data_IF_062834556890
#
_entry.id   IF_062834556890
#
_cell.length_a   1.000
_cell.length_b   1.000
_cell.length_c   1.000
_cell.angle_alpha   90.00
_cell.angle_beta   90.00
_cell.angle_gamma   90.00
#
_symmetry.space_group_name_H-M   'P 1'
#
loop_
_entity.id
_entity.type
_entity.pdbx_description
1 polymer ?
#
# COMPACT_ATOMS: atom_id res chain seq x y z
N UNK A 1 -42.92 -39.03 60.36
CA UNK A 1 -41.33 -39.22 60.04
C UNK A 1 -41.45 -38.66 58.70
N UNK A 2 -40.58 -37.19 58.98
CA UNK A 2 -40.21 -36.29 58.35
C UNK A 2 -39.10 -36.01 57.63
N UNK A 3 -38.82 -36.26 56.24
CA UNK A 3 -37.88 -36.43 55.20
C UNK A 3 -37.28 -34.71 55.14
N UNK A 4 -35.76 -34.39 55.44
CA UNK A 4 -35.41 -33.42 55.37
C UNK A 4 -34.82 -32.89 53.86
N UNK A 5 -34.97 -31.87 53.14
CA UNK A 5 -34.02 -32.91 51.24
C UNK A 5 -33.31 -31.03 52.24
N UNK A 6 -32.10 -31.83 51.58
CA UNK A 6 -30.96 -30.55 51.89
C UNK A 6 -30.34 -30.33 50.39
N UNK A 7 -30.58 -29.16 50.44
CA UNK A 7 -30.44 -28.29 49.19
C UNK A 7 -28.99 -27.81 48.86
N UNK A 8 -28.30 -28.20 47.88
CA UNK A 8 -26.87 -28.09 47.85
C UNK A 8 -26.94 -27.10 46.60
N UNK A 9 -26.63 -26.03 47.12
CA UNK A 9 -26.20 -24.94 45.87
C UNK A 9 -24.91 -25.02 45.26
N UNK A 10 -24.95 -25.43 44.43
CA UNK A 10 -23.64 -24.84 43.52
C UNK A 10 -23.31 -23.43 42.93
N UNK A 11 -22.29 -23.07 43.91
CA UNK A 11 -21.77 -21.32 43.33
C UNK A 11 -20.88 -22.06 42.23
N UNK A 12 -21.23 -21.42 40.75
CA UNK A 12 -20.45 -20.76 39.55
C UNK A 12 -19.65 -20.12 39.95
N UNK A 13 -18.42 -20.32 39.70
CA UNK A 13 -17.58 -19.27 39.68
C UNK A 13 -17.17 -18.97 38.68
N UNK A 14 -17.73 -17.71 37.69
CA UNK A 14 -17.70 -17.81 36.60
C UNK A 14 -16.09 -16.59 36.62
N UNK A 15 -15.08 -16.97 36.01
CA UNK A 15 -14.27 -16.34 35.91
C UNK A 15 -14.26 -15.51 34.70
N UNK A 16 -14.77 -13.88 34.73
CA UNK A 16 -14.84 -12.94 33.83
C UNK A 16 -13.15 -13.01 33.29
N UNK A 17 -12.82 -12.92 31.84
CA UNK A 17 -11.50 -12.60 31.53
C UNK A 17 -12.15 -11.58 30.67
N UNK A 18 -11.34 -10.34 31.57
CA UNK A 18 -11.37 -9.31 30.70
C UNK A 18 -10.54 -8.83 29.95
N UNK A 19 -10.65 -9.24 28.94
CA UNK A 19 -10.06 -8.67 27.69
C UNK A 19 -10.02 -6.95 27.73
N UNK A 20 -8.50 -6.74 28.12
CA UNK A 20 -8.82 -5.26 27.63
C UNK A 20 -8.91 -4.93 26.40
N UNK A 21 -9.64 -4.55 26.06
CA UNK A 21 -9.96 -3.65 24.89
C UNK A 21 -8.84 -1.75 24.91
N UNK A 22 -7.72 -2.26 24.38
CA UNK A 22 -7.01 -0.90 24.11
C UNK A 22 -7.86 0.13 23.69
N UNK A 23 -8.48 1.05 24.17
CA UNK A 23 -8.60 2.31 23.92
C UNK A 23 -8.33 2.75 22.90
N UNK A 24 -8.58 3.16 21.37
CA UNK A 24 -8.59 4.51 20.70
C UNK A 24 -7.29 5.40 21.37
N UNK A 25 -6.58 5.92 20.93
CA UNK A 25 -5.97 6.99 21.27
C UNK A 25 -6.68 8.41 20.13
N UNK A 26 -7.77 8.69 20.87
CA UNK A 26 -8.30 9.69 20.39
C UNK A 26 -7.67 11.43 20.17
N UNK A 27 -6.40 11.33 20.09
CA UNK A 27 -5.52 12.63 20.43
C UNK A 27 -4.45 12.35 19.15
N UNK A 28 -4.45 11.52 18.42
CA UNK A 28 -3.87 11.16 16.96
C UNK A 28 -4.67 10.48 16.39
N UNK A 29 -5.09 11.32 14.86
CA UNK A 29 -5.31 10.89 13.65
C UNK A 29 -4.49 10.72 12.58
N UNK A 30 -4.73 9.25 12.09
CA UNK A 30 -3.86 8.89 11.21
C UNK A 30 -4.74 8.82 9.97
N UNK A 31 -4.54 9.24 8.64
CA UNK A 31 -5.04 9.21 7.60
C UNK A 31 -4.45 8.38 6.59
N UNK A 32 -4.93 6.86 6.38
CA UNK A 32 -3.67 5.91 6.16
C UNK A 32 -5.26 4.86 4.57
N UNK A 33 -4.10 4.50 4.21
CA UNK A 33 -4.89 3.32 3.43
C UNK A 33 -5.54 2.15 4.47
N UNK A 34 -6.59 1.53 4.00
CA UNK A 34 -7.50 0.34 4.60
C UNK A 34 -6.48 -0.84 4.68
N UNK A 35 -6.06 -1.19 6.43
CA UNK A 35 -4.90 -2.38 7.30
C UNK A 35 -3.68 -1.57 7.79
N UNK A 36 -3.13 -0.47 7.67
CA UNK A 36 -2.38 -0.07 7.84
C UNK A 36 -2.68 0.50 9.39
N UNK A 37 -3.86 0.04 10.08
CA UNK A 37 -4.35 0.21 11.70
C UNK A 37 -3.93 -0.93 12.24
N UNK A 38 -3.27 -2.00 11.15
CA UNK A 38 -2.37 -3.18 12.16
C UNK A 38 -1.56 -3.18 13.06
N UNK A 39 -1.83 -3.31 14.51
CA UNK A 39 -1.22 -2.89 15.65
C UNK A 39 0.61 -3.30 15.26
N UNK A 40 0.47 -4.34 14.82
CA UNK A 40 1.93 -5.16 14.37
C UNK A 40 2.81 -3.64 13.74
N UNK A 41 2.22 -2.72 13.27
CA UNK A 41 3.17 -1.81 12.26
C UNK A 41 3.60 -0.67 13.63
N UNK A 42 2.68 -0.75 14.62
CA UNK A 42 3.43 0.73 15.48
C UNK A 42 2.80 -0.19 16.98
N UNK A 43 3.44 -1.14 17.34
CA UNK A 43 3.54 -1.88 18.69
C UNK A 43 4.16 -0.90 19.61
N UNK A 44 4.97 -0.01 19.39
CA UNK A 44 6.19 1.12 20.32
C UNK A 44 5.28 2.19 20.63
N UNK A 45 4.49 2.75 19.62
CA UNK A 45 3.53 3.63 20.24
C UNK A 45 2.30 3.43 21.24
N UNK A 46 1.84 2.23 20.90
CA UNK A 46 0.91 1.44 22.12
C UNK A 46 1.56 1.21 23.30
N UNK A 47 2.86 0.74 23.47
CA UNK A 47 3.61 0.95 24.69
C UNK A 47 3.58 1.89 25.81
N UNK A 48 3.82 3.09 25.15
CA UNK A 48 4.04 4.13 24.90
C UNK A 48 2.45 5.08 25.81
N UNK A 49 1.66 4.89 24.37
CA UNK A 49 0.98 5.93 24.97
C UNK A 49 -0.64 5.00 25.82
N UNK A 50 -0.60 3.62 25.67
CA UNK A 50 -1.59 2.62 25.78
C UNK A 50 -3.19 2.35 25.29
N UNK A 51 -2.76 2.63 23.71
CA UNK A 51 -4.05 2.53 22.89
C UNK A 51 -3.10 2.78 21.69
N UNK A 52 -4.49 2.72 20.47
CA UNK A 52 -3.60 2.89 19.00
C UNK A 52 -4.03 4.17 18.37
N UNK A 53 -3.76 5.03 17.67
CA UNK A 53 -3.93 6.10 17.29
C UNK A 53 -5.44 5.54 16.53
N UNK A 54 -6.30 7.11 16.48
CA UNK A 54 -7.73 7.06 15.32
C UNK A 54 -7.70 6.86 14.13
N UNK A 55 -7.91 6.10 13.44
CA UNK A 55 -7.75 5.74 11.95
C UNK A 55 -8.95 6.48 10.87
N UNK A 56 -8.38 6.98 9.83
CA UNK A 56 -9.50 7.03 8.86
C UNK A 56 -9.08 6.69 7.57
N UNK A 57 -10.02 6.24 6.96
CA UNK A 57 -8.88 5.45 5.29
C UNK A 57 -9.44 6.21 4.62
N UNK A 58 -9.28 6.35 3.50
CA UNK A 58 -8.46 6.00 1.83
C UNK A 58 -8.33 5.06 0.98
N UNK A 59 -9.22 4.65 -0.09
CA UNK A 59 -8.61 3.90 -1.10
C UNK A 59 -7.92 4.15 -2.48
N UNK A 60 -7.69 5.61 -2.46
CA UNK A 60 -7.13 6.17 -3.76
C UNK A 60 -6.95 7.92 -2.85
N UNK A 61 -5.48 7.95 -3.51
CA UNK A 61 -4.75 8.96 -2.95
C UNK A 61 -5.33 10.53 -3.49
N UNK A 62 -6.26 10.64 -4.63
CA UNK A 62 -6.70 11.70 -4.91
C UNK A 62 -8.02 12.07 -4.43
N UNK A 63 -8.39 10.54 -3.88
CA UNK A 63 -9.53 11.05 -2.89
C UNK A 63 -9.41 11.53 -1.62
N UNK A 64 -8.10 11.05 -1.05
CA UNK A 64 -7.14 11.31 -0.07
C UNK A 64 -7.27 12.80 -0.02
N UNK A 65 -6.29 13.53 -1.27
CA UNK A 65 -6.26 14.67 -1.51
C UNK A 65 -7.60 16.02 -1.21
N UNK A 66 -8.57 15.40 -2.44
CA UNK A 66 -9.70 16.07 -2.28
C UNK A 66 -10.56 16.19 -0.91
N UNK A 67 -10.60 14.81 -0.31
CA UNK A 67 -10.86 14.67 2.01
C UNK A 67 -10.06 16.32 2.50
N UNK A 68 -9.05 16.07 2.31
CA UNK A 68 -7.97 17.04 2.51
C UNK A 68 -8.25 18.57 2.66
N UNK A 69 -8.41 18.92 1.15
CA UNK A 69 -9.02 20.34 1.01
C UNK A 69 -10.59 20.64 1.02
N UNK A 70 -11.40 19.48 1.66
CA UNK A 70 -12.68 19.97 1.34
C UNK A 70 -12.72 20.30 3.32
N UNK A 71 -11.53 20.21 3.91
CA UNK A 71 -11.37 20.52 5.42
C UNK A 71 -11.53 19.04 6.71
N UNK A 72 -11.54 18.43 5.87
CA UNK A 72 -11.02 17.04 6.73
C UNK A 72 -10.14 17.05 7.38
N UNK A 73 -9.59 16.97 9.12
CA UNK A 73 -8.52 16.75 9.66
C UNK A 73 -8.02 15.36 10.21
N UNK A 74 -6.77 15.63 9.81
CA UNK A 74 -5.59 14.29 10.71
C UNK A 74 -4.78 15.25 10.64
N UNK A 75 -4.21 14.13 11.72
CA UNK A 75 -2.18 14.68 11.67
C UNK A 75 -1.38 13.86 11.21
N UNK A 76 -1.35 13.15 10.57
CA UNK A 76 -0.69 12.51 9.77
C UNK A 76 -1.39 11.84 8.36
N UNK A 77 -1.05 11.75 7.20
CA UNK A 77 -1.10 10.48 6.45
C UNK A 77 -0.07 10.06 5.44
N UNK A 78 -0.15 9.21 4.63
CA UNK A 78 0.08 8.26 4.48
C UNK A 78 -0.23 8.05 2.39
N UNK A 79 0.82 9.15 1.95
CA UNK A 79 0.56 9.50 0.44
C UNK A 79 1.72 8.68 -0.07
N UNK A 80 1.84 7.81 -1.69
CA UNK A 80 2.76 7.57 -2.08
C UNK A 80 3.77 8.57 -2.88
N UNK A 81 4.92 8.52 -3.25
CA UNK A 81 6.05 9.74 -3.48
C UNK A 81 5.39 10.67 -4.43
N UNK A 82 4.18 9.80 -5.60
CA UNK A 82 3.91 10.44 -7.08
C UNK A 82 3.16 12.18 -6.39
N UNK A 83 2.22 11.82 -5.01
CA UNK A 83 1.20 13.08 -4.50
C UNK A 83 2.02 13.53 -3.67
N UNK A 84 3.11 13.79 -2.93
CA UNK A 84 3.75 14.44 -2.34
C UNK A 84 4.28 16.09 -2.69
N UNK A 85 4.63 16.35 -3.86
CA UNK A 85 4.77 17.49 -4.34
C UNK A 85 3.43 18.45 -4.87
N UNK A 86 2.47 17.38 -5.13
CA UNK A 86 0.98 17.99 -5.24
C UNK A 86 0.17 18.85 -3.54
N UNK A 87 0.08 17.83 -2.49
CA UNK A 87 0.26 18.39 -1.36
C UNK A 87 0.72 19.48 -1.05
N UNK A 88 2.22 18.76 -0.84
CA UNK A 88 3.15 20.42 -0.29
C UNK A 88 2.74 21.75 -1.35
N UNK A 89 2.39 21.86 -2.53
CA UNK A 89 1.86 23.26 -3.40
C UNK A 89 0.68 23.28 -3.11
N UNK A 90 0.03 22.58 -2.60
CA UNK A 90 -1.36 22.96 -1.87
C UNK A 90 -1.57 23.29 -0.42
N UNK A 91 -0.37 23.32 0.37
CA UNK A 91 0.04 23.84 1.51
C UNK A 91 -0.56 23.00 2.33
N UNK A 92 -0.11 21.57 2.67
CA UNK A 92 -1.01 21.08 3.55
C UNK A 92 -0.35 20.02 4.49
N UNK A 93 0.79 20.07 4.08
CA UNK A 93 2.32 19.86 4.48
C UNK A 93 2.51 20.60 5.66
N UNK A 94 3.05 20.12 6.61
CA UNK A 94 4.51 20.61 7.40
C UNK A 94 5.83 19.96 7.50
N UNK A 95 6.99 20.68 7.22
CA UNK A 95 8.08 19.88 7.38
C UNK A 95 8.46 19.24 8.38
N UNK A 96 9.16 18.21 7.69
CA UNK A 96 9.94 17.25 8.96
C UNK A 96 11.00 17.77 9.89
N UNK A 97 10.48 18.18 11.21
CA UNK A 97 11.68 18.15 12.29
C UNK A 97 12.51 16.52 12.48
N UNK A 98 13.19 16.45 11.61
CA UNK A 98 14.35 15.16 11.39
C UNK A 98 15.14 14.40 12.32
N UNK A 99 15.49 16.00 13.37
CA UNK A 99 15.91 15.50 14.62
C UNK A 99 15.13 14.78 15.82
N UNK A 100 13.62 14.81 15.26
CA UNK A 100 12.68 14.02 16.77
C UNK A 100 12.72 12.53 15.77
N UNK A 101 12.91 12.32 14.46
CA UNK A 101 13.52 10.83 14.16
C UNK A 101 14.51 10.23 14.81
N UNK A 102 14.44 9.36 15.42
CA UNK A 102 15.45 8.75 16.30
C UNK A 102 15.98 7.76 15.20
N UNK A 103 15.83 7.39 14.50
CA UNK A 103 16.30 6.17 13.42
C UNK A 103 16.18 7.07 11.78
N UNK A 104 16.05 8.47 12.08
CA UNK A 104 16.29 9.03 10.92
C UNK A 104 17.68 8.65 9.82
N UNK A 105 18.72 8.50 10.40
CA UNK A 105 19.97 8.14 9.49
C UNK A 105 19.74 6.54 9.26
N UNK A 106 18.84 5.88 9.62
CA UNK A 106 18.27 4.39 9.13
C UNK A 106 17.97 3.79 8.12
N UNK A 107 17.35 5.41 7.42
CA UNK A 107 16.28 5.32 6.72
C UNK A 107 16.81 5.28 5.31
N UNK A 108 16.29 4.91 4.06
CA UNK A 108 17.29 4.61 2.48
C UNK A 108 17.29 6.24 2.39
N UNK A 109 18.66 6.42 1.53
CA UNK A 109 19.07 7.76 0.88
C UNK A 109 18.24 8.05 -0.35
N UNK A 110 18.21 7.49 -1.16
CA UNK A 110 17.28 7.23 -2.42
C UNK A 110 16.06 8.00 -1.97
N UNK A 111 14.96 7.38 -1.30
CA UNK A 111 13.96 7.28 -0.79
C UNK A 111 13.94 8.71 -0.39
N UNK A 112 14.69 8.90 0.59
CA UNK A 112 14.97 10.44 1.37
C UNK A 112 15.06 11.84 0.33
N UNK A 113 15.90 11.11 -0.50
CA UNK A 113 16.31 12.56 -1.42
C UNK A 113 15.15 12.76 -2.29
N UNK A 114 14.06 11.70 -2.76
CA UNK A 114 13.14 11.82 -3.60
C UNK A 114 12.31 12.97 -2.95
N UNK A 115 12.10 13.08 -1.36
CA UNK A 115 10.81 13.86 -0.70
C UNK A 115 11.48 15.40 -0.18
N UNK A 116 12.53 15.74 -0.69
CA UNK A 116 13.34 17.21 -0.40
C UNK A 116 12.90 18.02 -1.43
N UNK A 117 12.01 19.02 -0.66
CA UNK A 117 11.61 20.26 -1.44
C UNK A 117 12.13 21.54 -0.89
N UNK A 118 12.93 22.32 -1.38
CA UNK A 118 13.33 23.41 -1.04
C UNK A 118 14.12 23.28 0.39
N UNK A 119 14.85 22.17 -0.13
CA UNK A 119 15.92 21.77 1.43
C UNK A 119 15.11 21.45 2.67
N UNK A 120 13.62 21.13 2.70
CA UNK A 120 13.58 20.44 3.97
C UNK A 120 12.72 19.01 2.89
N UNK A 121 12.44 18.37 4.25
CA UNK A 121 11.78 17.09 4.16
C UNK A 121 10.66 16.94 4.49
N UNK A 122 9.91 16.45 3.94
CA UNK A 122 8.49 16.65 4.00
C UNK A 122 7.63 15.23 3.75
N UNK A 123 8.28 13.96 3.83
CA UNK A 123 7.72 12.78 4.28
C UNK A 123 9.08 11.94 4.80
N UNK A 124 8.46 10.82 5.81
CA UNK A 124 9.24 9.64 6.48
C UNK A 124 8.62 8.23 5.16
N UNK A 125 9.77 8.43 4.63
CA UNK A 125 10.12 6.57 3.82
C UNK A 125 9.25 5.82 4.76
N UNK A 126 8.45 5.12 4.58
CA UNK A 126 7.57 4.24 5.15
C UNK A 126 7.86 2.94 4.70
N UNK A 127 7.49 2.73 3.85
CA UNK A 127 7.37 1.51 3.04
C UNK A 127 7.61 1.51 1.16
N UNK A 128 7.79 0.29 0.71
CA UNK A 128 7.86 0.09 -0.28
C UNK A 128 7.40 -1.21 -0.90
N UNK A 129 6.97 -1.33 -2.45
CA UNK A 129 6.87 -2.57 -2.79
C UNK A 129 6.41 -2.55 -4.42
N UNK A 130 6.04 -3.88 -4.94
CA UNK A 130 5.78 -3.94 -6.39
C UNK A 130 4.79 -4.09 -6.46
N UNK A 131 4.47 -3.68 -7.70
CA UNK A 131 2.67 -4.22 -8.60
C UNK A 131 3.39 -5.25 -9.42
N UNK A 132 2.68 -6.12 -9.48
CA UNK A 132 2.86 -7.70 -10.47
C UNK A 132 2.02 -8.02 -10.83
N UNK A 133 2.30 -8.79 -11.68
CA UNK A 133 1.08 -9.79 -12.59
C UNK A 133 1.03 -11.01 -11.59
N UNK A 134 -0.13 -11.17 -10.68
CA UNK A 134 -0.22 -11.98 -10.13
C UNK A 134 -1.40 -13.00 -10.31
N UNK A 135 -1.44 -14.29 -10.25
CA UNK A 135 -2.20 -15.55 -11.10
C UNK A 135 -2.47 -16.53 -9.98
N UNK A 136 -3.40 -17.42 -10.49
CA UNK A 136 -4.07 -18.48 -9.74
C UNK A 136 -3.27 -19.32 -10.57
N UNK A 137 -1.59 -20.16 -10.26
CA UNK A 137 -1.07 -21.58 -10.87
C UNK A 137 -1.77 -22.68 -11.04
N UNK A 138 -2.92 -22.57 -10.63
CA UNK A 138 -3.87 -23.86 -11.14
C UNK A 138 -5.46 -24.02 -12.15
N UNK A 139 -4.74 -22.33 -12.86
CA UNK A 139 -6.05 -22.23 -13.65
C UNK A 139 -5.08 -21.02 -14.76
N UNK A 140 -4.20 -20.72 -14.61
CA UNK A 140 -3.77 -20.09 -15.78
C UNK A 140 -2.02 -20.81 -15.65
N UNK A 141 -1.43 -20.90 -17.44
CA UNK A 141 -0.61 -20.98 -17.52
C UNK A 141 1.08 -20.42 -17.32
N UNK A 142 2.03 -20.49 -17.04
CA UNK A 142 3.03 -19.63 -16.28
C UNK A 142 3.53 -19.11 -17.72
N UNK A 143 3.73 -19.61 -18.87
CA UNK A 143 3.98 -19.10 -19.98
C UNK A 143 3.29 -17.74 -20.40
N UNK A 144 1.98 -17.90 -19.97
CA UNK A 144 1.13 -16.39 -20.92
C UNK A 144 1.19 -15.47 -19.62
N UNK A 145 1.68 -15.59 -18.44
CA UNK A 145 2.05 -14.48 -17.39
C UNK A 145 3.46 -13.86 -17.62
N UNK A 146 4.21 -14.50 -18.57
CA UNK A 146 5.71 -14.10 -19.19
C UNK A 146 5.90 -12.42 -19.76
N UNK A 147 4.33 -11.66 -19.60
CA UNK A 147 4.43 -10.35 -20.55
C UNK A 147 2.97 -9.86 -19.82
N UNK A 148 3.25 -8.36 -19.45
CA UNK A 148 1.80 -7.86 -19.08
C UNK A 148 1.00 -7.48 -20.32
N UNK A 149 1.81 -8.44 -21.15
CA UNK A 149 0.29 -8.79 -22.40
C UNK A 149 -0.95 -9.48 -22.30
N UNK A 150 -0.71 -10.60 -20.81
CA UNK A 150 -1.92 -11.33 -20.29
C UNK A 150 -3.47 -10.57 -20.35
N UNK A 151 -3.01 -9.17 -20.19
CA UNK A 151 -4.17 -8.47 -19.78
C UNK A 151 -4.85 -7.86 -20.81
N UNK A 152 -4.62 -8.30 -21.88
CA UNK A 152 -4.99 -7.99 -23.09
C UNK A 152 -5.71 -9.58 -23.76
N UNK A 153 -4.85 -10.87 -23.46
CA UNK A 153 -5.27 -11.84 -23.47
C UNK A 153 -6.80 -12.28 -23.65
N UNK A 154 -7.87 -12.82 -24.93
CA UNK A 154 -8.85 -13.11 -24.93
C UNK A 154 -9.54 -14.34 -24.08
N UNK A 155 -8.16 -15.06 -23.79
CA UNK A 155 -8.56 -16.77 -22.89
C UNK A 155 -9.04 -16.27 -21.38
N UNK A 156 -8.74 -15.24 -20.74
CA UNK A 156 -8.83 -14.63 -19.47
C UNK A 156 -9.86 -13.40 -19.24
N UNK A 157 -10.75 -13.29 -20.43
CA UNK A 157 -11.49 -11.93 -20.77
C UNK A 157 -12.69 -12.03 -19.66
N UNK A 158 -13.11 -11.93 -18.76
CA UNK A 158 -13.99 -11.34 -17.79
C UNK A 158 -13.14 -12.26 -16.64
N UNK A 159 -12.27 -12.44 -16.25
CA UNK A 159 -11.38 -13.02 -14.87
C UNK A 159 -10.36 -12.10 -14.73
N UNK A 160 -10.29 -10.94 -15.26
CA UNK A 160 -9.11 -10.13 -14.74
C UNK A 160 -9.38 -8.89 -14.34
N UNK A 161 -8.32 -8.40 -13.33
CA UNK A 161 -8.30 -7.71 -12.25
C UNK A 161 -7.49 -6.60 -12.46
N UNK A 162 -7.41 -5.18 -12.33
CA UNK A 162 -6.32 -4.28 -11.95
C UNK A 162 -7.16 -3.43 -11.16
N UNK A 163 -6.33 -2.50 -10.45
CA UNK A 163 -6.16 -1.62 -8.95
C UNK A 163 -6.96 -0.44 -9.72
N UNK A 164 -8.31 0.21 -8.79
CA UNK A 164 -8.82 1.07 -9.00
C UNK A 164 -7.83 2.11 -8.40
N UNK A 165 -6.44 2.39 -8.55
CA UNK A 165 -5.56 3.72 -8.86
C UNK A 165 -5.06 3.82 -9.77
N UNK A 166 -4.93 5.26 -10.17
CA UNK A 166 -4.30 5.48 -11.65
C UNK A 166 -2.82 5.25 -11.57
N UNK A 167 -2.10 5.32 -10.97
CA UNK A 167 -0.97 5.05 -10.60
C UNK A 167 -0.37 3.70 -10.88
N UNK A 168 -0.66 2.87 -10.48
CA UNK A 168 -0.87 1.43 -10.75
C UNK A 168 -0.93 1.20 -12.34
N UNK A 169 -2.32 1.74 -12.84
CA UNK A 169 -2.77 1.37 -13.91
C UNK A 169 -1.93 1.72 -15.19
N UNK A 170 -1.51 3.29 -14.80
CA UNK A 170 -0.44 3.77 -15.60
C UNK A 170 0.71 2.80 -16.36
N UNK A 171 1.27 3.19 -14.69
CA UNK A 171 2.63 1.71 -14.83
C UNK A 171 2.35 0.90 -15.51
N UNK A 172 1.45 0.11 -15.71
CA UNK A 172 1.36 -1.15 -16.28
C UNK A 172 0.93 -0.86 -17.95
N UNK A 173 0.15 0.11 -18.37
CA UNK A 173 0.17 1.06 -19.48
C UNK A 173 1.15 1.49 -20.11
N UNK A 174 2.00 1.80 -19.46
CA UNK A 174 3.16 2.37 -19.76
C UNK A 174 4.79 1.12 -20.05
N UNK A 175 4.70 0.09 -19.16
CA UNK A 175 5.21 -0.88 -19.38
C UNK A 175 4.54 -1.41 -20.37
N UNK A 176 3.39 -1.97 -20.87
CA UNK A 176 2.97 -2.22 -21.90
C UNK A 176 3.31 -1.94 -23.24
N UNK A 177 3.50 -0.83 -23.17
CA UNK A 177 3.66 0.52 -24.44
C UNK A 177 5.35 0.34 -24.20
N UNK A 178 5.97 -0.09 -23.77
CA UNK A 178 7.68 0.44 -24.19
C UNK A 178 8.07 1.49 -22.71
N UNK A 179 7.21 2.17 -22.11
CA UNK A 179 7.70 3.34 -21.73
C UNK A 179 8.64 2.54 -19.88
N UNK A 180 9.76 2.93 -19.87
CA UNK A 180 10.48 2.06 -18.04
C UNK A 180 10.60 3.22 -17.34
N UNK A 181 10.70 4.80 -17.69
CA UNK A 181 10.57 5.89 -17.17
C UNK A 181 9.71 6.65 -17.24
N UNK A 182 8.26 6.76 -16.87
CA UNK A 182 7.44 8.48 -16.59
C UNK A 182 7.59 9.39 -16.98
N UNK A 183 9.00 10.05 -15.92
CA UNK A 183 8.82 11.03 -16.16
C UNK A 183 9.63 11.50 -17.11
N UNK A 184 10.10 10.61 -18.19
CA UNK A 184 10.18 11.37 -19.56
C UNK A 184 8.94 11.00 -20.44
N UNK A 185 7.67 10.39 -20.06
CA UNK A 185 6.40 10.32 -20.60
C UNK A 185 6.01 11.35 -21.90
N UNK A 186 6.12 11.08 -23.02
CA UNK A 186 5.15 12.26 -24.03
C UNK A 186 3.71 11.81 -24.30
N UNK A 187 3.44 13.17 -24.99
CA UNK A 187 1.72 12.89 -25.34
C UNK A 187 1.07 12.28 -25.90
N UNK A 188 2.58 11.30 -27.25
CA UNK A 188 2.55 9.98 -27.84
C UNK A 188 2.38 9.21 -26.81
N UNK A 189 3.26 8.94 -25.74
CA UNK A 189 3.49 7.38 -24.73
C UNK A 189 1.96 7.55 -24.18
N UNK A 190 1.46 8.59 -23.58
CA UNK A 190 0.32 9.02 -23.22
C UNK A 190 -1.21 8.68 -23.84
N UNK A 191 -1.08 8.95 -24.51
CA UNK A 191 -2.22 8.21 -25.94
C UNK A 191 -2.09 6.77 -26.63
N UNK A 192 -0.38 6.34 -26.68
CA UNK A 192 -0.32 4.91 -26.80
C UNK A 192 -0.85 4.08 -25.42
N UNK A 193 -0.31 4.94 -24.37
CA UNK A 193 -1.09 4.09 -23.15
C UNK A 193 -2.80 3.87 -22.87
N UNK A 194 -3.23 4.82 -23.18
CA UNK A 194 -4.62 5.28 -22.90
C UNK A 194 -5.32 4.20 -24.60
N UNK A 195 -4.96 4.05 -25.20
CA UNK A 195 -5.38 3.25 -26.32
C UNK A 195 -5.20 1.60 -26.01
N UNK A 196 -3.98 0.95 -25.44
CA UNK A 196 -4.16 0.09 -24.67
C UNK A 196 -4.89 -0.10 -23.42
N UNK A 197 -5.34 0.77 -22.60
CA UNK A 197 -6.17 0.26 -21.25
C UNK A 197 -7.39 0.59 -21.85
N UNK A 198 -7.68 1.01 -22.89
CA UNK A 198 -9.10 1.33 -23.77
C UNK A 198 -9.04 -0.45 -24.28
N UNK A 199 -8.33 -1.29 -24.49
CA UNK A 199 -8.15 -2.33 -25.31
C UNK A 199 -7.83 -3.62 -23.76
N UNK A 200 -7.61 -3.33 -22.93
CA UNK A 200 -7.55 -4.25 -21.51
C UNK A 200 -9.25 -4.02 -20.92
N UNK A 201 -9.78 -2.83 -20.43
CA UNK A 201 -11.31 -2.52 -20.01
C UNK A 201 -11.97 -3.22 -20.31
N UNK A 202 -12.31 -4.07 -21.77
CA UNK A 202 -13.08 -4.95 -21.92
C UNK A 202 -13.14 -6.35 -21.32
N UNK A 203 -11.49 -6.63 -20.82
CA UNK A 203 -11.29 -7.99 -20.60
C UNK A 203 -11.81 -7.81 -18.89
N UNK A 204 -11.64 -7.00 -18.57
CA UNK A 204 -11.30 -6.39 -16.90
C UNK A 204 -13.02 -7.01 -16.27
N UNK A 205 -12.52 -7.57 -15.28
CA UNK A 205 -14.29 -8.36 -14.45
C UNK A 205 -14.39 -7.35 -13.35
N UNK A 206 -13.23 -6.67 -12.69
CA UNK A 206 -13.89 -5.34 -11.92
C UNK A 206 -12.36 -4.83 -11.29
N UNK A 207 -12.56 -3.52 -11.11
CA UNK A 207 -11.16 -2.81 -10.99
C UNK A 207 -11.65 -2.62 -9.30
N UNK A 208 -10.10 -2.96 -8.44
CA UNK A 208 -10.24 -3.64 -7.09
C UNK A 208 -9.70 -2.92 -6.30
N UNK A 209 -10.60 -1.99 -4.84
CA UNK A 209 -10.08 -0.76 -4.52
C UNK A 209 -8.81 -1.34 -2.97
N UNK A 210 -8.93 -2.56 -2.42
CA UNK A 210 -7.83 -2.76 -1.87
C UNK A 210 -7.83 -4.30 -1.72
N UNK A 211 -6.44 -4.74 -1.03
CA UNK A 211 -6.20 -5.85 -1.05
C UNK A 211 -6.94 -7.43 -0.88
N UNK A 212 -7.82 -6.99 0.35
CA UNK A 212 -8.73 -8.24 1.00
C UNK A 212 -9.61 -8.36 -0.03
N UNK A 213 -10.21 -7.40 -0.83
CA UNK A 213 -11.48 -7.27 -1.74
C UNK A 213 -10.44 -8.66 -2.90
N UNK A 214 -9.65 -8.28 -3.40
CA UNK A 214 -9.18 -8.84 -4.55
C UNK A 214 -8.51 -10.09 -4.30
N UNK A 215 -7.88 -10.46 -2.59
CA UNK A 215 -7.63 -11.91 -2.07
C UNK A 215 -9.08 -12.21 -2.62
N UNK A 216 -10.31 -12.10 -1.95
CA UNK A 216 -11.50 -12.84 -2.51
C UNK A 216 -11.70 -13.10 -3.45
N UNK A 217 -11.70 -12.22 -4.37
CA UNK A 217 -11.89 -12.92 -5.69
C UNK A 217 -10.92 -13.71 -6.52
N UNK A 218 -9.73 -13.72 -5.89
CA UNK A 218 -8.84 -14.83 -6.49
C UNK A 218 -9.28 -15.57 -5.59
N UNK A 219 -9.03 -15.81 -4.76
CA UNK A 219 -9.76 -17.30 -3.44
C UNK A 219 -10.94 -17.92 -4.55
N UNK A 220 -11.67 -17.19 -4.96
CA UNK A 220 -13.22 -17.99 -5.31
C UNK A 220 -13.35 -18.21 -7.25
N UNK A 221 -11.71 -17.40 -7.56
CA UNK A 221 -11.39 -17.90 -8.84
C UNK A 221 -12.48 -16.93 -9.57
N UNK A 222 -13.26 -15.99 -8.98
CA UNK A 222 -13.75 -15.23 -10.45
C UNK A 222 -12.83 -14.22 -10.92
N UNK A 223 -11.66 -13.94 -10.26
CA UNK A 223 -10.69 -13.27 -11.04
C UNK A 223 -9.43 -14.08 -10.88
N UNK A 224 -8.53 -14.56 -11.91
CA UNK A 224 -7.33 -15.43 -12.33
C UNK A 224 -5.64 -14.80 -12.28
N UNK A 225 -6.38 -13.29 -12.97
CA UNK A 225 -5.21 -12.79 -13.52
C UNK A 225 -5.61 -11.38 -12.86
N UNK A 226 -4.52 -10.55 -11.89
CA UNK A 226 -4.29 -9.44 -11.46
C UNK A 226 -3.01 -8.52 -11.86
N UNK A 227 -3.37 -7.28 -11.75
CA UNK A 227 -1.86 -6.61 -11.41
C UNK A 227 -2.08 -6.31 -9.99
N UNK A 228 -1.23 -6.79 -8.77
CA UNK A 228 -1.30 -6.55 -7.91
C UNK A 228 -0.64 -6.35 -6.96
N UNK A 229 -0.70 -5.71 -5.79
CA UNK A 229 0.50 -5.38 -4.85
C UNK A 229 1.06 -6.55 -4.10
N UNK A 230 2.19 -6.49 -3.46
CA UNK A 230 2.64 -7.89 -2.91
C UNK A 230 2.39 -8.47 -1.86
N UNK A 231 1.19 -7.56 -1.32
CA UNK A 231 0.15 -8.59 -0.01
C UNK A 231 -0.45 -9.51 -0.85
N UNK A 232 -1.23 -9.04 -1.37
CA UNK A 232 -1.89 -10.24 -1.63
C UNK A 232 -1.55 -11.44 -2.29
N UNK A 233 -0.33 -11.65 -3.09
CA UNK A 233 -0.10 -12.98 -3.59
C UNK A 233 0.74 -13.52 -2.13
N UNK A 234 1.30 -12.80 -0.89
CA UNK A 234 2.10 -12.90 0.30
C UNK A 234 0.64 -13.84 1.09
N UNK A 235 -0.45 -12.98 1.05
CA UNK A 235 -1.14 -13.37 1.99
C UNK A 235 -2.13 -14.65 1.24
N UNK A 236 -2.28 -14.40 -0.07
CA UNK A 236 -2.71 -15.66 -0.53
C UNK A 236 -2.31 -16.82 -0.37
N UNK A 237 -0.61 -17.00 -0.74
CA UNK A 237 0.00 -18.32 -0.16
C UNK A 237 0.29 -18.48 1.26
N UNK A 238 0.48 -17.75 2.15
CA UNK A 238 0.17 -17.98 3.49
C UNK A 238 -1.52 -18.74 4.49
N UNK A 239 -2.27 -18.66 3.10
CA UNK A 239 -4.04 -19.53 3.41
C UNK A 239 -3.64 -20.29 2.22
N UNK A 240 -2.37 -21.14 2.03
CA UNK A 240 -2.61 -22.21 0.82
C UNK A 240 -3.15 -21.89 -0.31
N UNK A 241 -3.44 -20.58 -0.65
CA UNK A 241 -4.28 -20.93 -1.77
C UNK A 241 -3.29 -21.01 -3.28
N UNK A 242 -3.53 -21.47 -4.30
CA UNK A 242 -2.69 -22.11 -5.28
C UNK A 242 -2.21 -20.08 -6.41
N UNK A 243 -1.58 -19.47 -5.68
CA UNK A 243 -0.85 -18.02 -6.62
C UNK A 243 0.23 -17.94 -6.72
N UNK A 244 0.81 -17.39 -7.52
CA UNK A 244 2.16 -16.49 -7.68
C UNK A 244 1.86 -15.31 -8.51
N UNK A 245 3.38 -14.48 -8.06
CA UNK A 245 3.49 -13.09 -8.29
C UNK A 245 5.00 -13.28 -9.45
N UNK A 246 4.62 -13.31 -11.03
CA UNK A 246 6.13 -12.14 -11.95
C UNK A 246 5.93 -10.90 -12.07
N UNK A 247 7.04 -10.53 -11.44
CA UNK A 247 7.93 -9.37 -10.96
C UNK A 247 8.65 -9.45 -12.50
N UNK A 248 8.85 -10.16 -13.22
CA UNK A 248 9.85 -10.48 -14.40
C UNK A 248 9.70 -10.03 -15.29
N UNK A 249 8.76 -9.42 -15.77
CA UNK A 249 7.63 -9.31 -17.03
C UNK A 249 8.93 -8.78 -18.30
N UNK A 250 8.61 -9.31 -19.58
CA UNK A 250 9.38 -9.05 -20.48
C UNK A 250 9.68 -7.43 -20.97
N UNK A 251 8.23 -6.67 -20.43
CA UNK A 251 8.54 -5.64 -20.66
C UNK A 251 8.78 -4.96 -19.43
N UNK A 252 9.15 -5.32 -17.93
CA UNK A 252 9.63 -4.60 -16.40
C UNK A 252 8.80 -4.91 -15.72
N UNK A 253 9.18 -4.33 -14.34
CA UNK A 253 8.58 -4.35 -13.17
C UNK A 253 7.92 -3.23 -12.89
N UNK A 254 7.09 -2.75 -12.09
CA UNK A 254 6.40 -1.80 -11.53
C UNK A 254 6.92 -1.99 -10.10
N UNK A 255 7.64 -0.78 -9.02
CA UNK A 255 7.62 -0.27 -7.75
C UNK A 255 7.21 0.91 -7.18
N UNK A 256 6.49 0.81 -6.15
CA UNK A 256 5.94 2.57 -5.77
C UNK A 256 6.60 2.00 -4.04
N UNK A 257 7.03 3.29 -3.49
CA UNK A 257 6.86 3.97 -2.30
C UNK A 257 6.63 4.88 -1.74
N UNK A 258 5.73 4.74 -0.60
CA UNK A 258 4.75 5.34 0.26
C UNK A 258 5.66 5.91 1.42
N UNK A 259 5.23 6.88 1.99
CA UNK A 259 5.50 7.77 3.38
C UNK A 259 4.48 8.17 4.36
N UNK A 260 4.80 8.25 5.60
CA UNK A 260 4.36 9.47 6.39
C UNK A 260 4.41 10.96 6.11
N UNK A 261 3.17 11.43 6.16
CA UNK A 261 3.45 13.32 5.95
C UNK A 261 2.84 13.75 7.32
N UNK A 262 3.51 15.30 7.82
CA UNK A 262 3.28 15.82 8.77
C UNK A 262 2.11 16.88 8.13
N UNK A 263 0.28 16.27 8.33
CA UNK A 263 -0.27 17.27 8.23
C UNK A 263 -0.58 18.57 8.67
N UNK A 264 -0.17 19.60 7.70
CA UNK A 264 -0.34 21.17 8.27
C UNK A 264 -1.89 21.42 8.91
N UNK A 265 -2.10 21.68 10.10
CA UNK A 265 -3.44 22.14 10.66
C UNK A 265 -3.84 20.99 11.44
N UNK A 266 -3.08 19.98 11.69
CA UNK A 266 -3.58 18.75 12.72
C UNK A 266 -3.81 18.89 14.10
N UNK A 267 -5.50 18.60 14.72
CA UNK A 267 -6.20 18.43 15.14
C UNK A 267 -5.31 18.59 16.25
N UNK A 268 -4.35 17.76 16.86
CA UNK A 268 -4.29 17.36 18.01
C UNK A 268 -2.26 17.55 17.98
N UNK A 269 -1.51 17.32 19.20
CA UNK A 269 -0.01 17.87 18.95
C UNK A 269 1.14 16.83 18.42
N UNK A 270 2.17 18.09 17.83
CA UNK A 270 3.37 17.39 16.93
C UNK A 270 4.01 16.33 17.53
N UNK A 271 3.90 16.30 19.17
CA UNK A 271 4.66 15.12 19.94
C UNK A 271 4.51 13.63 19.69
N UNK A 272 2.95 13.22 19.72
CA UNK A 272 2.83 12.25 18.71
C UNK A 272 2.62 12.06 17.80
N UNK A 273 2.79 12.65 16.83
CA UNK A 273 2.88 12.54 15.35
C UNK A 273 4.68 11.66 15.46
N UNK A 274 5.74 12.30 15.96
CA UNK A 274 6.88 12.13 16.07
C UNK A 274 6.99 10.59 17.14
N UNK A 275 6.44 10.47 17.90
CA UNK A 275 6.22 9.15 18.13
C UNK A 275 5.82 7.94 17.99
N UNK A 276 4.79 8.23 16.89
CA UNK A 276 4.15 7.59 15.99
C UNK A 276 5.21 7.07 14.55
N UNK A 277 6.27 7.98 14.20
CA UNK A 277 7.39 7.70 13.14
C UNK A 277 8.17 6.88 13.95
N UNK A 278 8.48 7.57 15.00
CA UNK A 278 9.68 6.61 15.29
C UNK A 278 9.13 5.19 16.00
N UNK A 279 7.33 5.03 16.14
CA UNK A 279 6.62 3.86 16.44
C UNK A 279 7.32 2.82 15.05
N UNK A 280 6.80 3.26 13.70
CA UNK A 280 6.77 2.85 12.50
C UNK A 280 8.49 2.67 12.39
N UNK A 281 9.30 3.58 12.54
CA UNK A 281 10.90 3.26 12.21
C UNK A 281 11.59 2.04 13.69
N UNK A 282 10.54 1.78 14.31
CA UNK A 282 11.18 0.74 15.10
C UNK A 282 11.73 -0.79 14.04
N UNK A 283 12.56 -1.65 14.61
CA UNK A 283 13.08 -3.08 14.22
C UNK A 283 11.88 -3.81 13.80
N UNK A 284 11.17 -3.97 14.99
CA UNK A 284 9.77 -5.38 15.26
C UNK A 284 8.71 -4.48 13.98
N UNK A 285 8.54 -2.66 13.59
CA UNK A 285 7.44 -2.79 12.56
C UNK A 285 8.26 -3.33 10.99
N UNK A 286 9.90 -3.12 10.97
CA UNK A 286 10.35 -3.62 9.75
C UNK A 286 9.91 -5.14 9.87
N UNK A 287 10.42 -5.93 10.34
CA UNK A 287 9.98 -7.23 10.58
C UNK A 287 8.71 -7.75 10.14
N UNK A 288 7.95 -6.36 10.80
CA UNK A 288 6.00 -7.01 11.03
C UNK A 288 6.05 -7.14 9.56
N UNK A 289 6.14 -5.79 8.46
CA UNK A 289 5.51 -5.32 7.21
C UNK A 289 6.21 -6.61 5.97
N UNK A 290 7.43 -6.80 6.43
CA UNK A 290 8.08 -8.01 5.21
C UNK A 290 7.62 -9.27 5.30
N UNK A 291 7.73 -9.79 6.73
CA UNK A 291 6.65 -11.22 7.25
C UNK A 291 5.36 -11.57 6.44
N UNK A 292 4.15 -10.11 7.00
CA UNK A 292 2.87 -10.18 6.92
C UNK A 292 2.37 -9.67 5.64
N UNK A 293 3.05 -8.63 5.25
CA UNK A 293 2.49 -8.29 3.85
C UNK A 293 3.38 -8.49 2.77
N UNK A 294 4.76 -8.88 2.80
CA UNK A 294 5.70 -8.53 1.78
C UNK A 294 6.12 -7.80 1.03
N UNK A 295 5.96 -6.47 1.88
CA UNK A 295 6.37 -4.87 1.91
C UNK A 295 7.54 -4.61 2.20
N UNK A 296 8.80 -3.87 1.51
CA UNK A 296 9.72 -3.50 2.06
C UNK A 296 9.29 -2.02 3.16
N UNK A 297 10.69 -1.79 3.89
CA UNK A 297 10.42 -0.58 5.03
C UNK A 297 11.32 0.01 4.67
N UNK A 298 11.00 1.51 5.32
CA UNK A 298 12.16 3.00 4.42
C UNK A 298 13.15 2.56 5.40
N UNK A 299 13.35 1.97 6.47
CA UNK A 299 14.53 1.86 7.14
C UNK A 299 15.48 0.73 6.70
N UNK A 300 16.42 0.62 5.94
CA UNK A 300 17.44 0.44 5.06
C UNK A 300 17.85 -0.46 5.84
N UNK A 301 18.49 0.37 7.13
CA UNK A 301 19.71 -0.63 8.18
C UNK A 301 19.18 -1.71 9.00
N UNK A 302 17.24 -1.84 9.22
CA UNK A 302 16.63 -2.88 9.41
C UNK A 302 16.49 -4.04 8.08
N UNK A 303 16.14 -3.58 6.68
CA UNK A 303 16.20 -4.26 5.79
C UNK A 303 17.93 -5.18 5.31
N UNK A 304 18.79 -4.42 6.07
CA UNK A 304 20.18 -5.20 5.53
C UNK A 304 20.26 -6.44 6.65
N UNK A 305 19.48 -5.95 8.09
CA UNK A 305 19.63 -7.44 8.67
C UNK A 305 18.51 -8.53 8.89
N UNK A 306 17.51 -8.01 7.82
CA UNK A 306 16.79 -9.11 7.86
C UNK A 306 17.64 -10.22 6.06
N UNK A 307 18.26 -9.53 5.62
CA UNK A 307 19.10 -10.32 4.86
C UNK A 307 18.57 -10.73 3.07
N UNK A 308 19.49 -10.77 2.53
CA UNK A 308 18.78 -11.30 1.05
C UNK A 308 17.67 -12.41 0.97
N UNK A 309 18.02 -13.40 1.88
CA UNK A 309 17.15 -14.75 2.11
C UNK A 309 15.73 -14.55 2.22
N UNK A 310 15.34 -13.60 3.08
CA UNK A 310 14.22 -13.23 3.59
C UNK A 310 13.38 -12.41 2.50
N UNK A 311 14.22 -11.23 2.20
CA UNK A 311 14.07 -10.00 1.21
C UNK A 311 13.49 -10.68 -0.18
N UNK A 312 14.39 -12.27 -0.50
CA UNK A 312 13.69 -12.68 -2.01
C UNK A 312 12.50 -13.74 -1.60
N UNK A 313 12.68 -14.41 -0.49
CA UNK A 313 11.05 -15.10 -0.23
C UNK A 313 10.10 -14.03 0.12
N UNK A 314 10.24 -12.70 0.09
CA UNK A 314 9.00 -11.88 0.21
C UNK A 314 8.65 -11.07 -0.92
N UNK A 315 9.48 -11.64 -1.98
CA UNK A 315 9.12 -10.78 -3.33
C UNK A 315 10.01 -9.83 -3.35
N UNK A 316 11.11 -9.53 -2.95
CA UNK A 316 11.51 -7.99 -2.42
C UNK A 316 12.79 -8.42 -3.04
N UNK A 317 13.21 -9.44 -3.77
CA UNK A 317 14.89 -9.34 -4.28
C UNK A 317 15.03 -8.60 -5.27
N UNK A 318 16.48 -8.54 -5.69
CA UNK A 318 16.90 -8.58 -7.31
C UNK A 318 16.49 -8.34 -8.23
N UNK A 319 15.86 -7.61 -9.21
CA UNK A 319 15.51 -8.53 -10.38
C UNK A 319 16.11 -7.82 -11.38
N UNK A 320 16.38 -8.42 -12.44
CA UNK A 320 17.33 -8.34 -13.69
C UNK A 320 16.11 -7.82 -15.16
N UNK A 321 15.47 -7.06 -14.78
CA UNK A 321 14.41 -6.43 -15.60
C UNK A 321 14.29 -5.05 -15.23
N UNK A 322 14.03 -3.74 -16.25
CA UNK A 322 13.62 -2.82 -16.10
C UNK A 322 12.63 -2.49 -15.22
N UNK A 323 13.36 -1.50 -14.13
CA UNK A 323 12.05 -1.12 -13.47
C UNK A 323 11.49 0.39 -13.56
N UNK A 324 9.83 0.23 -13.94
CA UNK A 324 9.22 1.52 -13.83
C UNK A 324 8.78 1.80 -11.96
N UNK A 325 9.85 3.16 -11.75
CA UNK A 325 9.51 3.36 -10.50
C UNK A 325 8.55 4.07 -10.20
N UNK A 326 7.54 4.04 -9.52
CA UNK A 326 6.68 5.38 -9.55
C UNK A 326 7.06 6.73 -8.33
N UNK A 327 8.06 7.25 -9.37
CA UNK A 327 8.40 8.62 -8.66
C UNK A 327 7.55 9.65 -8.91
N UNK A 328 8.10 10.81 -8.60
CA UNK A 328 7.45 12.39 -8.66
C UNK A 328 7.34 12.69 -10.28
N UNK A 329 5.82 12.86 -10.56
CA UNK A 329 5.74 13.19 -12.11
C UNK A 329 5.77 14.30 -12.24
N UNK A 330 5.31 14.61 -13.69
CA UNK A 330 4.45 16.41 -14.19
C UNK A 330 3.45 15.67 -13.83
N UNK A 331 2.43 17.24 -13.03
CA UNK A 331 1.78 17.01 -12.35
C UNK A 331 0.31 17.44 -13.79
N UNK A 332 0.84 17.87 -14.68
CA UNK A 332 -0.23 18.22 -15.58
C UNK A 332 -0.83 17.03 -16.15
N UNK A 333 0.77 16.00 -16.55
CA UNK A 333 0.37 14.41 -17.04
C UNK A 333 -0.83 13.55 -16.31
N UNK A 334 -0.26 13.88 -15.08
CA UNK A 334 -1.46 13.10 -13.88
C UNK A 334 -2.78 13.35 -14.38
N UNK A 335 -2.65 14.62 -14.13
CA UNK A 335 -3.75 15.16 -14.39
C UNK A 335 -4.67 14.79 -15.26
N UNK A 336 -4.09 14.40 -16.71
CA UNK A 336 -4.61 13.95 -17.57
C UNK A 336 -5.05 12.60 -17.38
N UNK A 337 -3.97 11.86 -16.66
CA UNK A 337 -3.99 10.57 -16.26
C UNK A 337 -5.38 9.85 -15.68
N UNK A 338 -5.95 10.83 -14.55
CA UNK A 338 -6.54 10.96 -13.82
C UNK A 338 -7.79 10.82 -14.79
N UNK A 339 -8.04 11.82 -15.37
CA UNK A 339 -9.11 12.45 -16.01
C UNK A 339 -9.18 11.21 -17.26
N UNK A 340 -8.49 10.70 -18.01
CA UNK A 340 -8.58 9.24 -18.89
C UNK A 340 -9.38 8.26 -18.27
N UNK A 341 -8.36 8.11 -17.24
CA UNK A 341 -8.98 6.78 -16.11
C UNK A 341 -10.10 6.83 -15.86
N UNK A 342 -10.63 7.54 -15.61
CA UNK A 342 -12.11 7.49 -15.40
C UNK A 342 -13.00 7.39 -16.67
N UNK A 343 -12.67 7.74 -17.68
CA UNK A 343 -13.39 8.04 -18.78
C UNK A 343 -13.14 6.70 -19.23
N UNK A 344 -12.43 5.76 -19.34
CA UNK A 344 -11.77 4.51 -19.66
C UNK A 344 -12.61 3.64 -18.46
N UNK A 345 -12.53 3.75 -17.36
CA UNK A 345 -13.93 2.78 -16.33
C UNK A 345 -15.09 3.36 -16.57
N UNK A 346 -15.45 4.53 -17.74
CA UNK A 346 -17.00 4.14 -17.67
C UNK A 346 -17.37 4.06 -18.98
N UNK A 347 -16.64 3.78 -20.00
CA UNK A 347 -16.51 2.63 -20.64
C UNK A 347 -16.01 3.41 -22.19
N UNK A 348 -15.35 4.58 -21.82
CA UNK A 348 -15.20 5.63 -22.96
C UNK A 348 -13.83 5.81 -23.58
#
# INVERSE_FOLDING_TARGET
>A
MKINKLLTTTILSGFIVATSAFAADEELIVFDWSGYEDEGFFQKYIEQHGGSPTFAFFGEEEEAFQKLRAGFKADISHPCSQSVSKWHEAGLLDPLDTSKITRWNEVNETMKDAFKIDGEYYMLPADWGSTAVTYRTDLVDAADVDSVQVFTNAKYAGRISLPDNVDDVYALAYLATGVTDWTKATDDDFANANAWLRGVHPMVRTYWADGAELGQLMTSGEVIVAWAWNETPTTLQAEEIPVAANRSTKEGSSTWFCGYVDLKDGPNGVDKVYDFFNAWMDPSSAAYIVNEWGYGHGNQAQMDVLGADALDGAGLGNIDVPILAQVPMNQQLREKMIAEFEKIKAGF
#
